data_IF_396128099271
#
_entry.id   IF_396128099271
#
_cell.length_a   1.000
_cell.length_b   1.000
_cell.length_c   1.000
_cell.angle_alpha   90.00
_cell.angle_beta   90.00
_cell.angle_gamma   90.00
#
_symmetry.space_group_name_H-M   'P 1'
#
loop_
_entity.id
_entity.type
_entity.pdbx_description
1 polymer ?
#
# COMPACT_ATOMS: atom_id res chain seq x y z
N UNK A 1 6.72 -16.28 -22.39
CA UNK A 1 6.44 -16.09 -21.21
C UNK A 1 7.55 -14.71 -20.76
N UNK A 2 6.89 -13.77 -20.95
CA UNK A 2 7.93 -12.16 -20.05
C UNK A 2 8.17 -12.40 -18.93
N UNK A 3 9.74 -11.53 -18.65
CA UNK A 3 10.20 -11.78 -16.94
C UNK A 3 9.38 -10.50 -16.31
N UNK A 4 9.33 -10.65 -15.17
CA UNK A 4 8.43 -9.55 -14.68
C UNK A 4 9.73 -8.18 -14.81
N UNK A 5 11.15 -8.15 -15.20
CA UNK A 5 12.07 -7.32 -14.65
C UNK A 5 11.95 -6.70 -16.01
N UNK A 6 11.15 -7.37 -17.19
CA UNK A 6 11.09 -6.70 -18.75
C UNK A 6 10.00 -5.77 -18.82
N UNK A 7 9.23 -6.09 -17.61
CA UNK A 7 7.92 -5.34 -17.87
C UNK A 7 8.16 -3.95 -17.19
N UNK A 8 8.66 -3.72 -16.22
CA UNK A 8 9.25 -3.15 -15.02
C UNK A 8 10.35 -1.85 -15.95
N UNK A 9 11.05 -2.58 -16.78
CA UNK A 9 11.95 -1.65 -17.88
C UNK A 9 10.82 -0.84 -19.05
N UNK A 10 9.61 -1.48 -19.30
CA UNK A 10 8.79 -0.89 -20.47
C UNK A 10 8.02 0.21 -19.65
N UNK A 11 7.39 -0.09 -17.91
CA UNK A 11 7.03 0.68 -17.60
C UNK A 11 7.69 1.92 -17.21
N UNK A 12 8.92 1.81 -16.62
CA UNK A 12 9.66 3.05 -16.65
C UNK A 12 9.99 3.87 -17.91
N UNK A 13 9.80 3.46 -19.10
CA UNK A 13 10.08 4.26 -20.10
C UNK A 13 8.56 5.21 -20.45
N UNK A 14 7.26 4.34 -20.31
CA UNK A 14 6.15 4.83 -20.58
C UNK A 14 5.85 6.21 -19.24
N UNK A 15 6.12 5.77 -17.86
CA UNK A 15 6.15 6.73 -16.72
C UNK A 15 6.98 7.79 -17.45
N UNK A 16 8.10 8.13 -18.16
CA UNK A 16 8.80 9.23 -18.21
C UNK A 16 8.17 10.40 -19.76
N UNK A 17 6.96 10.11 -20.44
CA UNK A 17 6.92 10.76 -21.83
C UNK A 17 5.46 11.58 -20.98
N UNK A 18 4.52 10.98 -20.02
CA UNK A 18 3.34 11.59 -20.15
C UNK A 18 3.20 12.43 -18.66
N UNK A 19 4.45 13.14 -18.20
CA UNK A 19 3.93 14.16 -16.65
C UNK A 19 4.89 14.07 -15.83
N UNK A 20 5.79 14.45 -15.60
CA UNK A 20 6.61 14.64 -14.20
C UNK A 20 5.92 14.31 -13.01
N UNK A 21 5.84 13.34 -12.22
CA UNK A 21 5.08 13.21 -11.51
C UNK A 21 5.45 14.59 -10.11
N UNK A 22 4.77 15.16 -9.94
CA UNK A 22 5.02 16.34 -8.66
C UNK A 22 5.68 15.70 -7.95
N UNK A 23 6.66 16.37 -7.20
CA UNK A 23 7.61 16.09 -5.62
C UNK A 23 6.58 15.84 -4.69
N UNK A 24 5.75 14.48 -4.26
CA UNK A 24 5.09 14.64 -3.60
C UNK A 24 6.16 14.47 -1.99
N UNK A 25 6.11 15.50 -1.15
CA UNK A 25 6.71 15.61 -0.09
C UNK A 25 6.27 14.56 1.07
N UNK A 26 6.87 14.25 2.15
CA UNK A 26 6.36 13.32 2.75
C UNK A 26 5.00 14.24 3.43
N UNK A 27 4.29 14.17 3.94
CA UNK A 27 3.05 14.75 4.44
C UNK A 27 2.06 15.37 3.23
N UNK A 28 2.06 15.63 2.07
CA UNK A 28 1.90 16.26 1.34
C UNK A 28 0.24 15.78 1.46
N UNK A 29 -0.51 16.59 1.94
CA UNK A 29 -1.93 15.93 1.91
C UNK A 29 -2.95 15.77 0.58
N UNK A 30 -3.09 14.41 0.48
CA UNK A 30 -3.99 13.46 -0.72
C UNK A 30 -5.15 14.38 -1.27
N UNK A 31 -5.32 14.43 -2.63
CA UNK A 31 -6.54 15.29 -2.88
C UNK A 31 -7.61 14.68 -2.85
N UNK A 32 -7.62 13.22 -2.32
CA UNK A 32 -8.78 12.72 -2.45
C UNK A 32 -8.26 11.30 -1.28
N UNK A 33 -8.96 11.33 0.01
CA UNK A 33 -8.50 10.34 0.76
C UNK A 33 -8.88 8.75 0.01
N UNK A 34 -8.32 7.66 0.07
CA UNK A 34 -8.27 6.09 -0.71
C UNK A 34 -9.72 6.20 -0.02
N UNK A 35 -10.22 4.90 -0.84
CA UNK A 35 -11.44 4.18 -0.50
C UNK A 35 -11.59 3.94 1.03
N UNK A 36 -12.56 4.27 2.04
CA UNK A 36 -12.82 3.76 2.90
C UNK A 36 -12.72 2.39 3.09
N UNK A 37 -11.55 1.38 3.64
CA UNK A 37 -11.79 -0.04 4.07
C UNK A 37 -11.66 0.06 5.33
N UNK A 38 -12.75 -0.66 6.10
CA UNK A 38 -13.12 -0.84 7.59
C UNK A 38 -12.05 -1.52 7.90
N UNK A 39 -11.40 -0.81 8.97
CA UNK A 39 -10.35 -0.86 10.11
C UNK A 39 -10.79 -1.17 11.76
N UNK A 40 -10.59 -2.52 11.90
CA UNK A 40 -10.78 -2.53 13.27
C UNK A 40 -9.76 -2.65 14.59
N UNK A 41 -9.98 -1.89 16.09
CA UNK A 41 -8.86 -2.33 16.52
C UNK A 41 -7.36 -3.79 16.33
N UNK A 42 -6.37 -3.16 16.27
CA UNK A 42 -5.90 -4.42 16.66
C UNK A 42 -5.34 -5.28 17.88
N UNK A 43 -3.94 -5.70 17.79
CA UNK A 43 -3.65 -6.09 19.01
C UNK A 43 -2.45 -5.29 18.82
N UNK A 44 -1.60 -4.97 20.22
CA UNK A 44 -0.35 -3.92 20.83
C UNK A 44 0.81 -5.15 20.19
N UNK A 45 0.67 -6.76 20.28
CA UNK A 45 1.98 -7.31 19.93
C UNK A 45 1.12 -9.01 19.24
N UNK A 46 1.84 -9.50 18.47
CA UNK A 46 3.43 -9.26 18.14
C UNK A 46 3.73 -8.32 17.06
N UNK A 47 4.46 -7.14 17.15
CA UNK A 47 5.24 -6.30 15.87
C UNK A 47 5.21 -6.80 14.44
N UNK A 48 5.30 -5.80 14.22
CA UNK A 48 4.92 -5.77 12.45
C UNK A 48 3.93 -6.31 11.54
N UNK A 49 3.66 -6.53 10.75
CA UNK A 49 2.31 -6.83 9.76
C UNK A 49 2.17 -8.59 10.03
N UNK A 50 1.03 -8.47 10.72
CA UNK A 50 0.23 -10.26 10.91
C UNK A 50 -1.14 -10.09 10.18
N UNK A 51 -0.98 -11.13 9.16
CA UNK A 51 -2.34 -11.95 8.86
C UNK A 51 -3.24 -12.87 9.62
N UNK A 52 -4.40 -12.02 10.01
CA UNK A 52 -5.33 -12.85 11.17
C UNK A 52 -6.92 -13.06 10.45
N UNK A 53 -7.86 -13.45 11.10
CA UNK A 53 -8.43 -13.59 11.21
C UNK A 53 -9.42 -12.40 12.18
N UNK A 54 -10.19 -11.35 11.86
CA UNK A 54 -10.93 -10.51 12.54
C UNK A 54 -12.18 -11.22 13.28
N UNK A 55 -13.09 -10.59 14.30
CA UNK A 55 -14.04 -11.19 15.17
C UNK A 55 -15.01 -11.65 14.03
N UNK A 56 -15.19 -10.91 13.02
CA UNK A 56 -16.28 -11.60 12.21
C UNK A 56 -15.89 -12.93 11.17
N UNK A 57 -14.54 -13.75 10.97
CA UNK A 57 -13.79 -14.40 10.42
C UNK A 57 -13.13 -13.78 9.02
N UNK A 58 -13.67 -12.17 8.97
CA UNK A 58 -13.22 -11.75 7.84
C UNK A 58 -11.53 -11.50 8.00
N UNK A 59 -10.67 -12.03 7.21
CA UNK A 59 -9.35 -11.79 6.71
C UNK A 59 -8.41 -10.68 6.71
N UNK A 60 -7.89 -10.26 7.42
CA UNK A 60 -7.17 -9.11 7.63
C UNK A 60 -5.87 -9.04 8.12
N UNK A 61 -5.03 -7.35 8.13
CA UNK A 61 -3.73 -7.44 8.65
C UNK A 61 -3.67 -6.70 9.87
N UNK A 62 -2.73 -7.05 11.24
CA UNK A 62 -2.56 -6.98 12.25
C UNK A 62 -1.40 -5.63 12.12
N UNK A 63 -1.41 -4.58 12.26
CA UNK A 63 0.29 -3.83 12.11
C UNK A 63 0.08 -3.53 13.86
N UNK A 64 1.12 -3.91 14.52
CA UNK A 64 2.16 -2.96 15.65
C UNK A 64 3.27 -2.74 15.83
N UNK A 65 3.35 -1.56 16.29
CA UNK A 65 4.77 -0.76 15.96
C UNK A 65 5.01 -0.32 17.88
N UNK A 66 6.12 0.02 17.88
CA UNK A 66 6.63 0.35 18.94
C UNK A 66 6.68 1.80 19.49
#
# INVERSE_FOLDING_TARGET
MSSAAEQEAVAGKRAAEDGRPAVVVNGARRAAPPPAVPAWPGTPVPLGARFRAGPDGVAGTNFALW
#
